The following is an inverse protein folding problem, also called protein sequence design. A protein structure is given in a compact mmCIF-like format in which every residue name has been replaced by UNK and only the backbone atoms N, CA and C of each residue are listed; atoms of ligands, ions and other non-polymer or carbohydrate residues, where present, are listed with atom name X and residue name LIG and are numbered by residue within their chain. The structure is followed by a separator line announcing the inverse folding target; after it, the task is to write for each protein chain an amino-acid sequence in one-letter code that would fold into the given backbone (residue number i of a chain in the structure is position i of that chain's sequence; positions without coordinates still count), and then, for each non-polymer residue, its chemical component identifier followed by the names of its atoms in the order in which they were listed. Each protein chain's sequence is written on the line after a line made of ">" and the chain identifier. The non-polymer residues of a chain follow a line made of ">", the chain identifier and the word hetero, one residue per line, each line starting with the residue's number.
data_IF_238693298625
#
_entry.id   IF_238693298625
#
_cell.length_a   1.000
_cell.length_b   1.000
_cell.length_c   1.000
_cell.angle_alpha   90.00
_cell.angle_beta   90.00
_cell.angle_gamma   90.00
#
_symmetry.space_group_name_H-M   'P 1'
#
loop_
_entity.id
_entity.type
_entity.pdbx_description
1 polymer ?
#
# COMPACT_ATOMS: atom_id res chain seq x y z
N UNK A 1 12.63 -10.87 11.00
CA UNK A 1 12.44 -11.25 8.84
C UNK A 1 11.42 -11.44 8.69
N UNK A 2 11.04 -10.45 8.13
CA UNK A 2 9.58 -10.64 7.32
C UNK A 2 9.68 -10.49 5.95
N UNK A 3 9.08 -11.26 5.31
CA UNK A 3 8.63 -12.15 3.88
C UNK A 3 7.08 -12.41 3.25
N UNK A 4 7.05 -12.54 2.01
CA UNK A 4 6.01 -12.97 1.21
C UNK A 4 4.83 -14.07 2.27
N UNK A 5 5.47 -14.98 3.23
CA UNK A 5 4.94 -15.75 3.56
C UNK A 5 4.22 -15.25 5.24
N UNK A 6 4.86 -14.13 5.82
CA UNK A 6 4.52 -13.72 6.57
C UNK A 6 3.17 -13.24 7.02
N UNK A 7 2.32 -14.14 8.36
CA UNK A 7 0.98 -13.92 8.40
C UNK A 7 1.09 -12.75 9.50
N UNK A 8 -0.18 -12.18 9.62
CA UNK A 8 -0.91 -11.60 10.70
C UNK A 8 -2.53 -12.30 10.98
N UNK A 9 -2.25 -11.76 12.44
CA UNK A 9 -3.67 -12.35 12.90
C UNK A 9 -4.51 -10.93 13.08
N UNK A 10 -5.55 -11.11 12.75
CA UNK A 10 -7.07 -10.21 13.26
C UNK A 10 -7.32 -10.35 14.26
N UNK A 11 -8.45 -9.83 14.95
CA UNK A 11 -8.90 -9.35 16.14
C UNK A 11 -10.29 -11.11 16.11
N UNK A 12 -10.38 -11.27 14.73
CA UNK A 12 -11.61 -12.40 14.58
C UNK A 12 -10.52 -13.74 14.84
N UNK A 13 -9.36 -13.45 14.91
CA UNK A 13 -8.39 -15.20 14.90
C UNK A 13 -8.13 -15.28 13.42
N UNK A 14 -8.56 -14.80 12.26
CA UNK A 14 -8.34 -15.42 10.90
C UNK A 14 -6.42 -14.54 10.71
N UNK A 15 -5.82 -15.28 9.43
CA UNK A 15 -4.94 -14.96 9.65
C UNK A 15 -4.50 -14.53 7.93
N UNK A 16 -4.09 -13.40 7.60
CA UNK A 16 -3.61 -12.98 6.40
C UNK A 16 -2.38 -12.49 6.41
N UNK A 17 -1.88 -12.98 4.37
CA UNK A 17 -0.34 -12.32 4.42
C UNK A 17 -0.54 -11.04 4.51
N UNK A 18 0.84 -10.75 5.58
CA UNK A 18 1.19 -9.26 5.85
C UNK A 18 1.25 -7.92 4.33
N UNK A 19 2.18 -9.10 3.32
CA UNK A 19 1.90 -8.19 2.26
C UNK A 19 0.49 -7.56 1.68
N UNK A 20 -0.28 -8.66 1.58
CA UNK A 20 -1.96 -8.33 1.26
C UNK A 20 -2.55 -6.90 1.84
N UNK A 21 -2.53 -7.97 3.22
CA UNK A 21 -3.00 -6.40 4.54
C UNK A 21 -2.28 -4.97 3.95
N UNK A 22 -0.88 -5.09 3.64
CA UNK A 22 -0.19 -3.42 2.63
C UNK A 22 -0.63 -3.10 2.18
N UNK A 23 -1.13 -4.18 0.54
CA UNK A 23 -1.53 -3.98 -0.79
C UNK A 23 -3.20 -3.32 -0.65
N UNK A 24 -3.98 -3.93 0.43
CA UNK A 24 -5.32 -3.25 0.41
C UNK A 24 -5.35 -1.99 1.30
N UNK A 25 -4.17 -1.99 2.18
CA UNK A 25 -4.26 -0.09 2.82
C UNK A 25 -3.53 0.44 2.01
N UNK A 26 -2.71 0.32 0.86
CA UNK A 26 -2.07 1.31 -0.04
C UNK A 26 -3.43 1.19 -1.04
N UNK A 27 -4.08 0.68 -1.67
CA UNK A 27 -5.16 0.69 -2.58
C UNK A 27 -6.39 1.52 -1.71
N UNK A 28 -6.21 1.46 -0.76
CA UNK A 28 -7.64 2.27 0.12
C UNK A 28 -7.50 3.67 0.19
N UNK A 29 -6.15 3.92 0.25
CA UNK A 29 -5.48 5.54 0.62
C UNK A 29 -5.30 5.84 -1.27
N UNK A 30 -5.37 5.34 -1.64
CA UNK A 30 -5.15 5.50 -2.88
C UNK A 30 -6.63 6.27 -3.93
N UNK A 31 -7.29 5.42 -3.37
CA UNK A 31 -8.53 5.37 -4.11
C UNK A 31 -9.76 6.27 -3.59
N UNK A 32 -8.86 6.51 -1.81
CA UNK A 32 -9.54 7.79 -1.53
C UNK A 32 -8.81 9.22 -2.02
N UNK A 33 -7.64 8.90 -2.35
CA UNK A 33 -6.98 10.11 -2.70
C UNK A 33 -7.39 10.47 -4.22
N UNK A 34 -7.62 9.67 -5.26
CA UNK A 34 -9.04 9.72 -6.18
C UNK A 34 -9.96 10.67 -6.12
N UNK A 35 -10.58 9.73 -5.31
CA UNK A 35 -12.10 10.25 -4.70
C UNK A 35 -11.91 11.66 -4.29
N UNK A 36 -11.52 12.06 -3.90
CA UNK A 36 -10.96 13.55 -3.35
C UNK A 36 -10.82 14.54 -4.22
N UNK A 37 -9.89 13.80 -5.04
CA UNK A 37 -9.05 15.22 -6.23
C UNK A 37 -10.55 15.15 -8.07
N UNK A 38 -10.63 14.05 -7.49
CA UNK A 38 -12.38 13.78 -8.77
C UNK A 38 -13.04 15.02 -8.45
N UNK A 39 -13.12 14.79 -7.31
CA UNK A 39 -14.43 15.83 -6.68
C UNK A 39 -14.33 17.38 -6.85
N UNK A 40 -12.64 17.78 -7.10
CA UNK A 40 -12.22 18.93 -6.59
C UNK A 40 -12.84 19.83 -7.59
N UNK A 41 -12.23 21.28 -7.39
CA UNK A 41 -12.47 22.37 -8.59
C UNK A 41 -11.99 21.90 -10.31
N UNK A 42 -10.94 21.44 -10.34
CA UNK A 42 -10.19 21.03 -11.23
C UNK A 42 -9.96 19.13 -10.95
N UNK A 43 -10.58 18.72 -11.27
CA UNK A 43 -11.32 17.00 -11.59
C UNK A 43 -9.60 16.43 -12.05
N UNK A 44 -8.61 15.83 -11.23
CA UNK A 44 -7.67 15.16 -11.44
C UNK A 44 -7.51 13.69 -11.86
N UNK A 45 -7.19 12.99 -12.93
CA UNK A 45 -7.18 11.91 -12.82
C UNK A 45 -5.94 11.52 -12.63
N UNK A 46 -6.11 9.56 -12.51
CA UNK A 46 -4.81 8.93 -12.02
C UNK A 46 -3.61 9.10 -12.76
N UNK A 47 -3.89 9.83 -14.43
CA UNK A 47 -2.85 9.93 -15.24
C UNK A 47 -2.04 11.23 -15.19
N UNK A 48 -2.58 12.16 -14.09
CA UNK A 48 -2.00 13.54 -14.33
C UNK A 48 -1.09 13.25 -13.07
N UNK A 49 -1.04 12.73 -12.52
CA UNK A 49 0.16 12.68 -11.13
C UNK A 49 1.22 11.57 -11.13
N UNK A 50 1.80 10.94 -10.64
CA UNK A 50 2.53 9.91 -10.18
C UNK A 50 2.60 9.82 -8.35
N UNK A 51 2.33 8.98 -7.66
CA UNK A 51 2.67 8.55 -6.48
C UNK A 51 3.98 8.27 -6.20
N UNK A 52 3.97 8.46 -4.53
CA UNK A 52 5.47 8.21 -3.91
C UNK A 52 5.22 7.81 -2.94
N UNK A 53 5.60 6.25 -2.60
CA UNK A 53 5.39 5.63 -1.11
C UNK A 53 7.33 6.34 -1.03
N UNK A 54 6.79 6.85 0.93
CA UNK A 54 8.18 6.68 1.52
C UNK A 54 8.54 5.21 2.13
N UNK A 55 9.70 4.93 2.13
CA UNK A 55 10.27 3.96 3.66
C UNK A 55 11.17 4.09 4.47
N UNK A 56 11.34 3.67 5.36
CA UNK A 56 12.33 3.97 6.59
C UNK A 56 13.68 4.09 6.02
N UNK A 57 14.68 4.88 6.46
CA UNK A 57 15.80 4.08 5.87
C UNK A 57 16.48 2.99 6.63
N UNK A 58 16.38 2.85 7.74
CA UNK A 58 16.68 1.84 8.48
C UNK A 58 16.21 0.22 7.63
N UNK A 59 15.15 0.37 7.31
CA UNK A 59 14.84 -1.14 6.34
C UNK A 59 16.28 -1.81 5.67
N UNK A 60 15.88 -3.35 5.69
CA UNK A 60 16.38 -4.02 5.05
C UNK A 60 16.16 -4.05 3.50
N UNK A 61 16.91 -4.65 2.84
CA UNK A 61 16.60 -4.73 1.69
C UNK A 61 15.36 -5.40 1.10
N UNK A 62 15.10 -6.68 2.08
CA UNK A 62 13.79 -7.28 2.02
C UNK A 62 12.49 -6.56 2.55
N UNK A 63 12.52 -5.87 3.49
CA UNK A 63 11.32 -4.80 4.13
C UNK A 63 11.28 -3.91 2.81
N UNK A 64 11.97 -3.43 2.10
CA UNK A 64 12.01 -2.43 0.85
C UNK A 64 11.47 -3.11 -0.09
N UNK A 65 11.91 -4.33 -0.76
CA UNK A 65 10.92 -5.27 -1.74
C UNK A 65 9.69 -5.35 -1.30
N UNK A 66 9.32 -5.96 -0.08
CA UNK A 66 7.87 -6.25 0.33
C UNK A 66 7.21 -4.65 0.40
N UNK A 67 7.45 -3.99 0.83
CA UNK A 67 6.56 -2.43 -0.02
C UNK A 67 6.53 -2.13 -1.14
N UNK A 68 7.72 -2.53 -1.71
CA UNK A 68 7.34 -2.01 -3.84
C UNK A 68 6.59 -2.97 -4.21
N UNK A 69 6.92 -4.59 -3.89
CA UNK A 69 5.60 -5.90 -4.67
C UNK A 69 4.12 -5.17 -4.10
N UNK A 70 4.41 -4.93 -2.72
CA UNK A 70 2.79 -4.76 -2.24
C UNK A 70 2.12 -3.42 -2.84
N UNK A 71 3.18 -2.67 -3.55
CA UNK A 71 3.06 -1.55 -4.12
C UNK A 71 2.63 -1.93 -5.75
N UNK A 72 2.49 -2.81 -6.16
CA UNK A 72 2.62 -3.24 -7.68
C UNK A 72 1.07 -4.42 -7.55
N UNK A 73 0.38 -4.97 -6.48
CA UNK A 73 -0.66 -5.65 -6.31
C UNK A 73 -1.57 -5.22 -6.66
#
# INVERSE_FOLDING_TARGET
>A
NVDRQTLVESFSGEKFYLIEVIAFILEYLKDLLIDHHCRGVTPLKTTDFDWVITVPAIWDARGKRMMREAAYM
#
